data_IF_124027901236
#
_entry.id   IF_124027901236
#
_cell.length_a   1.000
_cell.length_b   1.000
_cell.length_c   1.000
_cell.angle_alpha   90.00
_cell.angle_beta   90.00
_cell.angle_gamma   90.00
#
_symmetry.space_group_name_H-M   'P 1'
#
loop_
_entity.id
_entity.type
_entity.pdbx_description
1 polymer ?
#
# COMPACT_ATOMS: atom_id res chain seq x y z
N UNK A 1 20.32 -1.30 17.89
CA UNK A 1 19.17 -0.49 18.03
C UNK A 1 18.39 -0.53 16.81
N UNK A 2 17.05 -0.98 16.92
CA UNK A 2 16.84 -0.98 15.41
C UNK A 2 15.39 -0.04 15.64
N UNK A 3 15.72 1.54 15.53
CA UNK A 3 14.17 2.00 15.48
C UNK A 3 13.50 1.95 14.62
N UNK A 4 12.25 1.15 15.24
CA UNK A 4 11.04 1.07 14.55
C UNK A 4 10.73 2.41 13.70
N UNK A 5 10.90 2.99 12.79
CA UNK A 5 10.70 4.34 12.67
C UNK A 5 9.61 3.98 11.80
N UNK A 6 8.22 4.79 12.42
CA UNK A 6 6.86 4.72 12.14
C UNK A 6 7.14 5.41 10.77
N UNK A 7 7.20 4.81 9.51
CA UNK A 7 7.64 5.72 8.54
C UNK A 7 5.80 5.38 7.62
N UNK A 8 5.14 4.39 8.05
CA UNK A 8 3.61 4.20 7.43
C UNK A 8 2.65 4.48 8.05
N UNK A 9 1.90 4.96 7.76
CA UNK A 9 0.70 5.50 8.87
C UNK A 9 -0.79 5.26 8.00
N UNK A 10 -1.85 5.34 8.56
CA UNK A 10 -3.18 5.28 8.03
C UNK A 10 -3.72 6.56 7.74
N UNK A 11 -3.85 6.55 6.25
CA UNK A 11 -4.39 8.37 5.74
C UNK A 11 -5.82 8.21 5.60
N UNK A 12 -6.75 7.14 5.27
CA UNK A 12 -8.09 7.19 5.49
C UNK A 12 -8.52 5.60 4.66
N UNK A 13 -9.68 4.86 5.46
CA UNK A 13 -9.92 3.92 4.78
C UNK A 13 -11.33 3.84 4.92
N UNK A 14 -11.61 3.53 3.44
CA UNK A 14 -12.90 3.69 2.75
C UNK A 14 -13.23 2.06 2.37
N UNK A 15 -13.49 1.32 3.10
CA UNK A 15 -14.17 0.06 3.24
C UNK A 15 -15.10 -0.65 2.21
N UNK A 16 -16.21 0.39 1.90
CA UNK A 16 -16.88 -0.10 1.06
C UNK A 16 -16.50 0.11 -0.41
N UNK A 17 -15.31 0.98 -0.83
CA UNK A 17 -15.06 0.94 -1.84
C UNK A 17 -13.57 0.18 -2.16
N UNK A 18 -13.29 -0.47 -0.81
CA UNK A 18 -12.18 -1.15 -1.01
C UNK A 18 -10.93 -0.63 -1.05
N UNK A 19 -10.62 0.36 -0.96
CA UNK A 19 -9.26 1.35 -0.72
C UNK A 19 -9.31 1.67 0.79
N UNK A 20 -7.50 1.72 0.72
CA UNK A 20 -6.95 1.74 2.15
C UNK A 20 -5.60 2.92 1.63
N UNK A 21 -5.95 4.36 1.96
CA UNK A 21 -4.95 5.45 1.73
C UNK A 21 -4.29 5.49 3.02
N UNK A 22 -2.72 5.44 2.75
CA UNK A 22 -1.46 5.43 3.67
C UNK A 22 -1.07 6.58 3.59
N UNK A 23 -0.70 7.00 4.46
CA UNK A 23 0.74 8.16 4.57
C UNK A 23 2.14 7.63 4.50
N UNK A 24 3.05 8.15 3.63
CA UNK A 24 3.99 7.50 3.83
C UNK A 24 5.03 8.71 3.85
N UNK A 25 6.50 8.38 3.60
CA UNK A 25 7.90 9.36 3.21
C UNK A 25 7.62 9.92 1.83
N UNK A 26 7.88 11.18 2.42
CA UNK A 26 8.05 11.78 1.01
C UNK A 26 8.53 10.71 -0.33
N UNK A 27 8.01 10.85 -1.53
CA UNK A 27 8.64 10.29 -2.91
C UNK A 27 8.95 11.00 -3.94
N UNK A 28 9.64 10.50 -4.53
CA UNK A 28 10.02 10.91 -6.00
C UNK A 28 9.80 10.03 -7.13
N UNK A 29 9.61 10.13 -8.30
CA UNK A 29 8.96 9.05 -9.54
C UNK A 29 10.49 8.17 -9.59
N UNK A 30 11.73 8.40 -8.92
CA UNK A 30 12.82 7.39 -8.80
C UNK A 30 12.96 6.32 -7.80
N UNK A 31 12.63 7.12 -6.40
CA UNK A 31 12.74 6.59 -5.41
C UNK A 31 11.16 5.68 -4.79
N UNK A 32 10.12 6.14 -5.84
CA UNK A 32 9.28 5.51 -5.68
C UNK A 32 9.35 3.68 -5.46
N UNK A 33 10.08 2.85 -6.74
CA UNK A 33 10.37 1.56 -6.19
C UNK A 33 10.53 1.24 -5.08
N UNK A 34 11.61 2.05 -4.80
CA UNK A 34 12.50 1.40 -3.25
C UNK A 34 11.28 1.44 -1.70
N UNK A 35 10.64 2.46 -1.87
CA UNK A 35 9.67 2.96 -0.67
C UNK A 35 8.59 1.73 -0.65
N UNK A 36 7.65 1.30 -2.88
CA UNK A 36 7.30 0.28 -2.64
C UNK A 36 7.62 -1.17 -2.13
N UNK A 37 9.00 -0.85 -2.79
CA UNK A 37 9.28 -2.59 -2.23
C UNK A 37 9.54 -2.70 -0.75
N UNK A 38 9.94 -1.78 -0.21
CA UNK A 38 10.01 -1.97 1.16
C UNK A 38 8.32 -1.77 1.87
N UNK A 39 7.83 -1.11 1.55
CA UNK A 39 6.29 -1.13 1.88
C UNK A 39 5.72 -2.79 2.33
N UNK A 40 5.66 -3.47 0.38
CA UNK A 40 5.39 -4.70 0.52
C UNK A 40 6.28 -5.66 1.36
N UNK A 41 7.55 -5.68 1.29
CA UNK A 41 8.40 -6.54 2.19
C UNK A 41 7.87 -6.57 3.57
N UNK A 42 7.60 -5.54 4.04
CA UNK A 42 7.24 -5.39 5.49
C UNK A 42 5.72 -5.45 5.67
N UNK A 43 4.92 -5.22 5.10
CA UNK A 43 3.65 -6.12 5.11
C UNK A 43 4.30 -7.95 5.22
N UNK A 44 5.44 -8.34 4.28
CA UNK A 44 5.28 -9.83 4.12
C UNK A 44 4.88 -9.89 2.92
N UNK A 45 4.54 -9.14 1.86
CA UNK A 45 3.52 -9.92 1.15
C UNK A 45 5.11 -9.53 -0.24
N UNK A 46 4.11 -10.33 -0.96
CA UNK A 46 5.20 -10.49 -2.61
C UNK A 46 4.17 -9.45 -3.86
N UNK A 47 5.01 -8.90 -4.60
CA UNK A 47 5.42 -8.15 -5.69
C UNK A 47 4.80 -9.06 -6.69
N UNK A 48 4.02 -9.05 -7.12
CA UNK A 48 3.62 -10.54 -8.34
C UNK A 48 3.46 -9.45 -10.13
N UNK A 49 3.34 -8.46 -10.23
CA UNK A 49 3.29 -7.61 -11.41
C UNK A 49 3.41 -6.26 -10.39
N UNK A 50 4.14 -5.36 -11.88
CA UNK A 50 4.08 -4.00 -11.56
C UNK A 50 4.19 -2.93 -12.96
N UNK A 51 2.81 -2.36 -12.61
CA UNK A 51 2.72 -1.55 -14.11
C UNK A 51 2.63 -0.21 -13.80
N UNK A 52 2.96 0.71 -15.01
CA UNK A 52 3.50 2.03 -14.87
C UNK A 52 2.78 3.08 -15.87
N UNK A 53 1.85 3.44 -15.48
CA UNK A 53 1.02 4.49 -16.33
C UNK A 53 0.97 5.85 -16.01
N UNK A 54 1.92 6.03 -17.05
CA UNK A 54 1.36 7.93 -17.11
C UNK A 54 2.40 8.29 -15.43
N UNK A 55 1.35 8.88 -14.88
CA UNK A 55 1.97 9.12 -13.53
C UNK A 55 1.40 8.41 -12.13
N UNK A 56 0.88 7.29 -12.55
CA UNK A 56 0.26 6.20 -11.92
C UNK A 56 1.04 4.93 -11.88
N UNK A 57 1.67 4.36 -10.26
CA UNK A 57 2.31 3.30 -10.45
C UNK A 57 1.25 2.40 -9.90
N UNK A 58 0.86 1.57 -10.38
CA UNK A 58 -0.14 0.38 -10.26
C UNK A 58 0.77 -1.10 -10.25
N UNK A 59 0.92 -1.99 -8.90
CA UNK A 59 1.97 -2.47 -8.64
C UNK A 59 0.63 -3.90 -8.21
N UNK A 60 0.58 -5.05 -8.61
CA UNK A 60 -0.38 -5.72 -7.84
C UNK A 60 0.51 -6.63 -7.06
N UNK A 61 0.23 -7.20 -5.66
CA UNK A 61 0.87 -7.85 -4.69
C UNK A 61 -0.06 -8.92 -4.29
N UNK A 62 0.59 -10.15 -3.30
CA UNK A 62 -0.03 -11.09 -3.05
C UNK A 62 0.38 -10.56 -1.68
N UNK A 63 -0.67 -10.68 -0.71
CA UNK A 63 -0.58 -10.37 1.09
C UNK A 63 -1.57 -11.39 1.70
N UNK A 64 -0.52 -12.86 1.93
CA UNK A 64 -1.28 -13.97 2.58
C UNK A 64 -2.04 -14.82 1.67
N UNK A 65 -1.59 -14.93 0.12
CA UNK A 65 -2.62 -15.31 -0.61
C UNK A 65 -3.73 -14.47 -1.28
N UNK A 66 -3.58 -13.32 -1.11
CA UNK A 66 -4.41 -12.10 -1.69
C UNK A 66 -4.03 -11.27 -2.32
N UNK A 67 -4.78 -11.23 -3.59
CA UNK A 67 -4.45 -10.10 -4.72
C UNK A 67 -5.03 -8.89 -4.21
N UNK A 68 -3.78 -7.79 -3.89
CA UNK A 68 -4.40 -6.17 -3.82
C UNK A 68 -3.60 -5.41 -4.42
N UNK A 69 -4.11 -4.41 -5.16
CA UNK A 69 -3.21 -3.21 -5.68
C UNK A 69 -2.52 -2.40 -4.88
N UNK A 70 -1.54 -2.14 -5.11
CA UNK A 70 -0.57 -1.18 -3.96
C UNK A 70 -0.71 -0.24 -5.38
N UNK A 71 -1.15 1.12 -5.17
CA UNK A 71 -1.20 2.33 -6.16
C UNK A 71 -0.50 3.45 -5.85
N UNK A 72 0.26 4.55 -6.48
CA UNK A 72 0.83 5.28 -6.16
C UNK A 72 0.77 6.66 -7.13
N UNK A 73 0.65 7.40 -6.78
CA UNK A 73 0.18 9.12 -7.88
C UNK A 73 1.67 10.11 -7.50
N UNK A 74 2.36 10.07 -8.73
CA UNK A 74 3.47 10.98 -7.95
C UNK A 74 2.94 12.23 -8.12
N UNK A 75 2.23 12.97 -7.96
CA UNK A 75 2.11 14.90 -8.29
C UNK A 75 1.49 14.87 -6.87
N UNK A 76 0.24 14.09 -6.14
CA UNK A 76 0.02 13.87 -4.98
C UNK A 76 0.69 13.46 -3.79
N UNK A 77 1.35 12.52 -4.53
CA UNK A 77 2.54 11.66 -2.95
C UNK A 77 1.54 10.80 -2.44
N UNK A 78 0.29 10.57 -2.88
CA UNK A 78 -0.71 9.61 -2.90
C UNK A 78 -0.46 8.12 -2.60
N UNK A 79 -0.44 7.56 -1.75
CA UNK A 79 -0.27 5.85 -2.23
C UNK A 79 -1.58 5.40 -0.77
N UNK A 80 -2.02 3.97 -1.77
CA UNK A 80 -3.30 3.60 -1.26
C UNK A 80 -3.23 2.00 -1.80
N UNK A 81 -3.92 1.43 -1.15
CA UNK A 81 -4.29 -0.13 -1.70
C UNK A 81 -5.61 -0.32 -2.18
N UNK A 82 -6.05 -1.33 -2.78
CA UNK A 82 -7.13 -1.00 -3.58
C UNK A 82 -7.73 -2.73 -3.88
N UNK A 83 -8.68 -2.79 -3.29
CA UNK A 83 -8.54 -4.49 -3.16
C UNK A 83 -9.62 -5.02 -4.83
N UNK A 84 -8.79 -5.76 -5.25
CA UNK A 84 -10.38 -6.64 -6.75
C UNK A 84 -11.39 -7.39 -6.56
N UNK A 85 -11.76 -7.48 -5.20
CA UNK A 85 -12.95 -7.94 -4.60
C UNK A 85 -12.96 -7.22 -3.50
N UNK A 86 -14.22 -6.08 -3.36
CA UNK A 86 -14.34 -5.55 -1.62
C UNK A 86 -14.64 -6.55 -0.92
N UNK A 87 -16.09 -7.83 -1.07
CA UNK A 87 -16.57 -8.61 -0.48
C UNK A 87 -15.39 -9.65 -0.03
N UNK A 88 -14.44 -10.15 -0.78
CA UNK A 88 -13.08 -10.90 -0.74
C UNK A 88 -12.04 -10.64 0.14
N UNK A 89 -11.94 -9.32 -0.11
CA UNK A 89 -10.49 -8.64 0.64
C UNK A 89 -10.65 -7.88 1.72
N UNK A 90 -12.28 -7.81 2.34
CA UNK A 90 -12.69 -7.14 3.20
C UNK A 90 -12.16 -7.33 4.56
N UNK A 91 -11.84 -8.66 4.91
CA UNK A 91 -10.83 -8.92 6.31
C UNK A 91 -9.49 -8.61 6.41
N UNK A 92 -8.78 -8.80 5.02
CA UNK A 92 -7.53 -7.98 4.81
C UNK A 92 -7.11 -7.12 5.13
N UNK A 93 -8.38 -5.93 4.06
CA UNK A 93 -8.39 -4.69 4.26
C UNK A 93 -8.63 -3.96 5.75
N UNK A 94 -9.53 -4.51 6.13
CA UNK A 94 -9.67 -4.30 7.84
C UNK A 94 -8.80 -4.56 8.64
N UNK A 95 -7.81 -5.33 8.30
CA UNK A 95 -6.63 -6.02 8.98
C UNK A 95 -5.47 -4.76 8.86
N UNK A 96 -5.78 -4.71 6.98
CA UNK A 96 -4.30 -3.64 7.04
C UNK A 96 -4.88 -2.25 7.65
N UNK A 97 -6.11 -1.99 7.76
CA UNK A 97 -6.34 -0.42 8.13
C UNK A 97 -6.06 -0.02 9.84
N UNK A 98 -5.60 -1.41 10.75
CA UNK A 98 -5.92 -1.89 11.73
C UNK A 98 -4.17 -1.77 12.11
N UNK A 99 -3.29 -2.15 11.19
CA UNK A 99 -1.78 -2.06 10.92
C UNK A 99 -1.47 -0.76 11.25
N UNK A 100 -1.74 0.22 9.85
CA UNK A 100 -1.17 1.35 9.70
C UNK A 100 -1.76 2.42 10.58
N UNK A 101 -2.82 2.26 11.31
CA UNK A 101 -3.20 2.94 12.40
C UNK A 101 -2.56 3.16 13.68
N UNK A 102 -2.10 1.76 13.87
CA UNK A 102 -0.53 2.12 14.85
C UNK A 102 0.99 2.19 14.49
N UNK A 103 0.85 2.66 13.15
CA UNK A 103 1.60 3.55 12.61
C UNK A 103 3.19 2.16 12.50
N UNK A 104 3.01 1.95 11.06
CA UNK A 104 3.80 0.45 10.79
C UNK A 104 5.59 1.37 10.58
#
# INVERSE_FOLDING_TARGET
MVETHKEFGLADYLAEEGRLLITTPSFNLDTFPQLGERLVKLLSAQVLETQWDGDIHSWLIDFEGRHLFLKAEHYSEAVWFESLSVAESREEMDFLAQLFRQQF
#
